data_IF_236099716779
#
_entry.id   IF_236099716779
#
_cell.length_a   1.000
_cell.length_b   1.000
_cell.length_c   1.000
_cell.angle_alpha   90.00
_cell.angle_beta   90.00
_cell.angle_gamma   90.00
#
_symmetry.space_group_name_H-M   'P 1'
#
loop_
_entity.id
_entity.type
_entity.pdbx_description
1 polymer ?
#
# COMPACT_ATOMS: atom_id res chain seq x y z
N UNK A 1 -22.86 16.63 28.97
CA UNK A 1 -23.98 15.54 29.33
C UNK A 1 -24.18 14.39 28.71
N UNK A 2 -23.77 12.98 29.38
CA UNK A 2 -23.11 11.81 29.27
C UNK A 2 -25.10 11.65 28.75
N UNK A 3 -24.91 10.48 27.70
CA UNK A 3 -26.36 9.57 27.32
C UNK A 3 -25.58 8.07 27.20
N UNK A 4 -26.27 7.01 27.52
CA UNK A 4 -25.88 5.76 26.47
C UNK A 4 -25.71 5.85 25.19
N UNK A 5 -24.89 4.90 24.43
CA UNK A 5 -23.91 4.93 23.40
C UNK A 5 -24.96 3.98 22.92
N UNK A 6 -25.37 4.41 21.50
CA UNK A 6 -26.01 3.09 21.14
C UNK A 6 -25.36 3.24 19.31
N UNK A 7 -25.37 2.44 18.87
CA UNK A 7 -24.88 1.94 17.62
C UNK A 7 -25.79 2.76 16.30
N UNK A 8 -25.14 3.79 16.09
CA UNK A 8 -26.07 4.38 14.62
C UNK A 8 -25.70 4.20 13.36
N UNK A 9 -26.60 3.91 12.57
CA UNK A 9 -26.35 4.07 10.75
C UNK A 9 -24.85 4.38 10.65
N UNK A 10 -23.98 4.25 10.52
CA UNK A 10 -22.79 4.66 10.29
C UNK A 10 -22.57 4.78 8.69
N UNK A 11 -22.26 5.73 8.28
CA UNK A 11 -21.52 5.97 6.59
C UNK A 11 -20.28 5.80 6.37
N UNK A 12 -19.60 4.90 5.97
CA UNK A 12 -18.26 4.28 6.04
C UNK A 12 -17.34 5.99 5.44
N UNK A 13 -15.69 6.09 6.49
CA UNK A 13 -15.17 6.71 5.58
C UNK A 13 -13.70 6.07 5.68
N UNK A 14 -13.78 5.73 4.05
CA UNK A 14 -12.50 4.87 3.92
C UNK A 14 -11.67 5.42 3.23
N UNK A 15 -10.02 5.02 2.98
CA UNK A 15 -9.00 5.55 3.04
C UNK A 15 -8.38 4.37 2.21
N UNK A 16 -8.32 4.44 0.24
CA UNK A 16 -7.33 3.55 -0.35
C UNK A 16 -5.72 4.03 -1.01
N UNK A 17 -4.79 3.99 -0.09
CA UNK A 17 -3.24 4.75 -0.48
C UNK A 17 -2.82 3.33 -1.71
N UNK A 18 -1.47 3.49 -2.26
CA UNK A 18 -0.74 2.59 -2.77
C UNK A 18 -0.23 3.33 -4.04
N UNK A 19 0.85 2.87 -4.79
CA UNK A 19 1.89 2.98 -5.59
C UNK A 19 0.87 3.15 -6.92
N UNK A 20 1.01 3.61 -7.97
CA UNK A 20 0.82 3.51 -9.04
C UNK A 20 0.92 2.59 -10.18
N UNK A 21 -0.81 2.26 -10.50
CA UNK A 21 -1.15 0.90 -10.87
C UNK A 21 -1.85 -0.37 -9.55
N UNK A 22 -2.15 0.63 -8.55
CA UNK A 22 -2.14 -0.51 -7.37
C UNK A 22 -3.43 -0.96 -7.96
N UNK A 23 -4.31 -0.32 -9.04
CA UNK A 23 -5.69 -0.65 -8.71
C UNK A 23 -6.68 0.30 -8.16
N UNK A 24 -6.52 0.88 -7.11
CA UNK A 24 -6.94 2.10 -6.20
C UNK A 24 -8.53 2.68 -6.72
N UNK A 25 -8.41 3.25 -7.90
CA UNK A 25 -9.75 3.94 -8.81
C UNK A 25 -10.38 3.05 -9.04
N UNK A 26 -10.16 1.69 -9.90
CA UNK A 26 -10.72 0.32 -10.47
C UNK A 26 -11.84 -0.04 -8.87
N UNK A 27 -10.99 -0.51 -7.43
CA UNK A 27 -11.21 -0.63 -6.18
C UNK A 27 -12.31 0.14 -5.52
N UNK A 28 -11.69 1.42 -5.84
CA UNK A 28 -13.00 2.31 -5.00
C UNK A 28 -14.64 2.36 -5.98
N UNK A 29 -14.54 2.15 -7.13
CA UNK A 29 -15.31 2.20 -8.02
C UNK A 29 -16.24 0.86 -7.66
N UNK A 30 -15.52 -0.20 -7.86
CA UNK A 30 -16.24 -1.68 -7.52
C UNK A 30 -16.53 -1.42 -6.04
N UNK A 31 -16.09 -0.68 -4.98
CA UNK A 31 -16.86 -0.78 -3.44
C UNK A 31 -17.70 -0.12 -3.61
N UNK A 32 -17.96 1.37 -4.25
CA UNK A 32 -18.90 2.09 -4.62
C UNK A 32 -20.13 1.76 -4.67
N UNK A 33 -19.86 0.53 -5.98
CA UNK A 33 -21.57 0.04 -6.63
C UNK A 33 -22.39 -0.83 -5.44
N UNK A 34 -21.74 -1.40 -4.52
CA UNK A 34 -21.79 -1.98 -3.03
C UNK A 34 -22.41 -1.09 -2.31
N UNK A 35 -22.10 0.11 -2.03
CA UNK A 35 -22.32 0.76 -0.73
C UNK A 35 -23.75 1.76 -1.21
N UNK A 36 -24.28 2.18 -2.20
CA UNK A 36 -25.17 2.90 -2.78
C UNK A 36 -25.53 2.76 -3.93
N UNK A 37 -26.50 3.46 -4.27
CA UNK A 37 -27.33 3.45 -5.72
C UNK A 37 -26.92 4.59 -6.65
N UNK A 38 -25.83 5.50 -5.86
CA UNK A 38 -25.28 6.96 -6.68
C UNK A 38 -24.34 7.16 -6.34
N UNK A 39 -23.77 7.37 -7.12
CA UNK A 39 -22.37 7.80 -6.73
C UNK A 39 -21.62 8.84 -7.55
N UNK A 40 -20.87 9.77 -7.01
CA UNK A 40 -19.74 10.69 -7.32
C UNK A 40 -18.59 10.36 -7.05
N UNK A 41 -17.48 10.83 -8.21
CA UNK A 41 -16.28 11.10 -8.37
C UNK A 41 -15.56 12.03 -8.73
N UNK A 42 -15.07 12.46 -7.91
CA UNK A 42 -14.15 14.16 -7.90
C UNK A 42 -12.94 13.59 -8.13
N UNK A 43 -12.53 13.97 -9.57
CA UNK A 43 -10.94 13.18 -10.83
C UNK A 43 -10.05 14.66 -10.53
N UNK A 44 -9.36 14.41 -10.26
CA UNK A 44 -8.02 15.23 -10.08
C UNK A 44 -7.02 14.45 -10.98
N UNK A 45 -7.23 13.26 -11.45
CA UNK A 45 -6.31 12.66 -12.71
C UNK A 45 -6.63 12.55 -13.87
N UNK A 46 -7.07 13.97 -14.62
CA UNK A 46 -7.25 13.95 -15.75
C UNK A 46 -8.37 13.12 -16.46
N UNK A 47 -9.53 12.78 -15.96
CA UNK A 47 -10.18 11.96 -16.70
C UNK A 47 -9.75 10.51 -16.79
N UNK A 48 -8.84 10.30 -15.62
CA UNK A 48 -8.30 8.82 -15.66
C UNK A 48 -9.47 7.82 -15.19
N UNK A 49 -10.40 8.08 -14.76
CA UNK A 49 -11.82 7.27 -14.28
C UNK A 49 -12.82 6.89 -15.14
N UNK A 50 -12.87 7.91 -16.27
CA UNK A 50 -13.80 7.99 -17.15
C UNK A 50 -13.39 6.48 -18.01
N UNK A 51 -12.36 5.54 -17.97
CA UNK A 51 -12.49 4.32 -18.83
C UNK A 51 -13.31 3.59 -18.25
N UNK A 52 -13.25 3.65 -17.13
CA UNK A 52 -14.50 2.64 -16.36
C UNK A 52 -16.08 2.95 -16.45
N UNK A 53 -16.12 3.67 -17.30
CA UNK A 53 -17.84 4.44 -17.36
C UNK A 53 -18.53 2.97 -17.98
N UNK A 54 -17.98 1.86 -18.77
CA UNK A 54 -18.52 0.94 -19.33
C UNK A 54 -18.67 -0.13 -18.09
N UNK A 55 -17.99 -0.30 -17.25
CA UNK A 55 -17.88 -1.46 -16.01
C UNK A 55 -18.87 -0.51 -14.74
N UNK A 56 -18.85 0.58 -14.49
CA UNK A 56 -19.36 0.98 -13.17
C UNK A 56 -20.42 2.42 -13.65
N UNK A 57 -21.54 2.65 -13.06
CA UNK A 57 -22.42 4.21 -13.19
C UNK A 57 -21.84 4.73 -12.29
N UNK A 58 -21.26 5.84 -12.87
CA UNK A 58 -21.09 7.12 -11.71
C UNK A 58 -20.88 8.66 -12.42
N UNK A 59 -21.54 9.43 -11.75
CA UNK A 59 -21.19 10.94 -12.32
C UNK A 59 -19.49 11.17 -11.80
N UNK A 60 -18.86 11.82 -12.50
CA UNK A 60 -17.88 12.47 -12.27
C UNK A 60 -17.92 14.18 -12.47
N UNK A 61 -16.71 14.55 -11.10
CA UNK A 61 -16.43 16.46 -11.35
C UNK A 61 -15.43 16.41 -11.97
N UNK A 62 -14.65 17.33 -12.40
CA UNK A 62 -12.93 17.36 -12.80
C UNK A 62 -12.59 18.81 -12.04
N UNK A 63 -11.59 18.03 -11.37
CA UNK A 63 -10.78 19.25 -10.45
C UNK A 63 -9.30 19.63 -10.93
N UNK A 64 -8.91 20.20 -11.80
CA UNK A 64 -7.93 20.59 -12.33
C UNK A 64 -6.95 21.57 -11.70
N UNK A 65 -7.79 22.52 -10.32
CA UNK A 65 -6.75 23.30 -9.62
C UNK A 65 -7.18 22.19 -8.01
N UNK A 66 -5.63 22.44 -7.43
CA UNK A 66 -5.81 21.31 -6.41
C UNK A 66 -6.15 22.06 -4.71
N UNK A 67 -6.20 23.51 -4.70
CA UNK A 67 -6.62 24.42 -3.71
C UNK A 67 -7.61 23.37 -3.00
N UNK A 68 -7.64 23.09 -1.11
CA UNK A 68 -8.30 22.28 -0.91
C UNK A 68 -9.93 22.92 -0.40
N UNK A 69 -10.02 24.91 -0.81
CA UNK A 69 -11.26 25.03 -0.82
C UNK A 69 -11.91 24.06 -2.35
N UNK A 70 -11.46 24.23 -3.21
CA UNK A 70 -12.16 23.41 -4.19
C UNK A 70 -12.56 22.04 -3.70
N UNK A 71 -12.14 21.29 -3.12
CA UNK A 71 -12.27 20.08 -2.75
C UNK A 71 -13.53 19.86 -1.91
N UNK A 72 -13.52 21.16 -0.64
CA UNK A 72 -14.37 21.41 0.00
C UNK A 72 -15.87 22.05 -0.63
N UNK A 73 -15.65 22.88 -2.04
CA UNK A 73 -16.63 23.12 -2.55
C UNK A 73 -17.71 21.92 -3.53
N UNK A 74 -16.54 21.05 -4.07
CA UNK A 74 -16.59 20.06 -4.49
C UNK A 74 -17.62 18.82 -4.17
N UNK A 75 -17.26 18.53 -2.64
CA UNK A 75 -17.67 17.94 -1.52
C UNK A 75 -19.03 18.22 -1.42
N UNK A 76 -19.46 19.29 -0.85
CA UNK A 76 -20.31 20.46 -0.64
C UNK A 76 -21.46 20.21 -2.09
N UNK A 77 -21.14 20.33 -2.77
CA UNK A 77 -21.94 19.97 -4.30
C UNK A 77 -22.64 18.74 -4.27
N UNK A 78 -21.85 17.73 -4.10
CA UNK A 78 -22.26 16.06 -4.42
C UNK A 78 -23.26 15.81 -2.83
N UNK A 79 -22.93 16.58 -1.72
CA UNK A 79 -24.05 16.61 -0.80
C UNK A 79 -25.15 16.83 -0.84
N UNK A 80 -25.12 18.10 -1.73
CA UNK A 80 -26.42 18.71 -1.98
C UNK A 80 -27.05 17.86 -2.90
N UNK A 81 -26.53 17.17 -4.20
CA UNK A 81 -26.66 16.52 -5.03
C UNK A 81 -27.22 15.14 -4.34
N UNK A 82 -27.13 14.53 -2.81
CA UNK A 82 -27.70 13.84 -2.32
C UNK A 82 -27.06 12.31 -2.66
N UNK A 83 -25.72 12.46 -3.34
CA UNK A 83 -24.96 11.43 -3.69
C UNK A 83 -24.66 10.33 -2.47
N UNK A 84 -25.23 8.64 -2.85
CA UNK A 84 -24.93 7.89 -1.55
C UNK A 84 -22.94 7.63 -1.27
N UNK A 85 -22.38 7.73 -2.06
CA UNK A 85 -21.27 7.40 -2.52
C UNK A 85 -20.55 8.83 -2.77
N UNK A 86 -18.99 8.86 -2.49
CA UNK A 86 -18.66 10.06 -2.69
C UNK A 86 -16.72 9.40 -3.10
N UNK A 87 -16.48 9.29 -3.91
CA UNK A 87 -15.03 9.00 -4.66
C UNK A 87 -14.09 10.66 -4.50
N UNK A 88 -13.38 9.98 -3.96
CA UNK A 88 -11.78 11.17 -4.41
C UNK A 88 -10.90 10.73 -4.86
N UNK A 89 -10.41 10.87 -6.24
CA UNK A 89 -9.40 10.28 -6.21
C UNK A 89 -8.48 11.29 -7.15
N UNK A 90 -7.68 11.94 -6.86
CA UNK A 90 -7.26 11.74 -5.41
C UNK A 90 -6.67 12.71 -4.56
N UNK A 91 -7.08 11.94 -2.81
CA UNK A 91 -6.96 13.10 -2.14
C UNK A 91 -5.35 13.70 -2.00
N UNK A 92 -4.61 13.18 -2.38
CA UNK A 92 -2.96 13.53 -2.38
C UNK A 92 -2.83 14.81 -3.03
N UNK A 93 -3.74 15.20 -4.01
CA UNK A 93 -3.42 16.36 -4.89
C UNK A 93 -3.50 17.96 -4.01
N UNK A 94 -4.59 17.44 -3.15
CA UNK A 94 -5.09 18.42 -1.98
C UNK A 94 -3.68 18.89 -1.43
N UNK A 95 -2.63 17.65 -1.00
CA UNK A 95 -1.37 18.11 -0.83
C UNK A 95 -0.31 18.59 -1.42
N UNK A 96 0.13 18.07 -2.42
CA UNK A 96 1.34 17.64 -3.37
C UNK A 96 1.19 18.50 -5.03
N UNK A 97 -0.33 18.73 -5.32
CA UNK A 97 -0.95 19.12 -6.22
C UNK A 97 -0.46 20.66 -6.81
N UNK A 98 -1.00 20.91 -7.87
CA UNK A 98 -0.77 22.53 -7.82
C UNK A 98 -1.83 23.30 -7.31
N UNK A 99 -1.16 23.99 -6.94
CA UNK A 99 -2.44 24.85 -5.28
C UNK A 99 -2.42 24.44 -4.14
N UNK A 100 -2.15 23.10 -4.31
CA UNK A 100 -2.07 22.06 -2.98
C UNK A 100 -1.12 22.84 -1.91
N UNK A 101 -1.59 22.17 -0.53
CA UNK A 101 -1.31 23.15 0.68
C UNK A 101 0.54 22.99 0.64
N UNK A 102 1.22 21.90 0.09
CA UNK A 102 2.85 22.78 0.15
C UNK A 102 3.20 23.50 -1.06
N UNK A 103 2.48 23.88 -1.61
CA UNK A 103 2.58 24.86 -3.00
C UNK A 103 2.29 26.46 -2.71
N UNK A 104 1.04 26.16 -1.64
CA UNK A 104 0.79 27.42 -0.67
C UNK A 104 1.39 28.11 0.05
N UNK A 105 1.47 26.70 1.26
CA UNK A 105 3.06 27.34 2.22
C UNK A 105 4.38 27.70 1.61
N UNK A 106 4.56 27.62 0.52
CA UNK A 106 5.69 27.72 -0.53
C UNK A 106 5.32 29.50 -1.41
N UNK A 107 4.18 29.51 -1.33
CA UNK A 107 3.97 30.75 -1.92
C UNK A 107 3.85 32.01 -0.56
N UNK A 108 3.74 31.81 0.48
CA UNK A 108 3.29 32.13 1.80
C UNK A 108 4.80 32.64 2.63
N UNK A 109 5.37 32.11 2.27
CA UNK A 109 7.40 31.93 2.28
C UNK A 109 7.74 31.21 3.36
N UNK A 110 7.17 29.65 2.87
CA UNK A 110 8.00 28.45 3.52
C UNK A 110 8.57 28.58 5.05
N UNK A 111 8.15 29.28 5.63
CA UNK A 111 8.12 29.69 7.04
C UNK A 111 7.28 29.22 7.97
N UNK A 112 7.37 29.02 9.15
CA UNK A 112 6.30 28.39 10.00
C UNK A 112 4.66 29.29 10.09
N UNK A 113 5.03 30.36 10.24
CA UNK A 113 3.79 31.21 10.22
C UNK A 113 2.79 30.86 8.35
N UNK A 114 3.50 30.33 7.28
CA UNK A 114 2.79 30.35 6.08
C UNK A 114 1.76 28.92 6.84
N UNK A 115 2.04 27.95 7.24
CA UNK A 115 1.66 26.85 7.96
C UNK A 115 0.03 27.65 8.89
N UNK A 116 0.21 28.38 9.72
CA UNK A 116 -0.94 29.30 10.21
C UNK A 116 -1.92 29.43 9.37
N UNK A 117 -1.61 29.70 8.11
CA UNK A 117 -2.70 29.99 7.10
C UNK A 117 -3.20 29.31 6.25
N UNK A 118 -2.67 27.75 6.11
CA UNK A 118 -2.91 26.78 5.21
C UNK A 118 -3.52 25.52 5.95
N UNK A 119 -2.88 25.28 7.38
CA UNK A 119 -3.41 24.31 8.41
C UNK A 119 -5.26 24.18 8.25
N UNK A 120 -5.73 25.95 8.50
CA UNK A 120 -7.04 26.15 8.81
C UNK A 120 -7.75 25.40 7.48
N UNK A 121 -7.60 25.65 5.95
CA UNK A 121 -7.96 25.18 4.77
C UNK A 121 -8.04 23.57 4.58
N UNK A 122 -6.97 22.78 5.37
CA UNK A 122 -6.98 21.47 5.55
C UNK A 122 -7.54 21.38 6.31
N UNK A 123 -7.69 21.30 7.55
CA UNK A 123 -8.95 21.44 8.32
C UNK A 123 -10.09 21.49 8.28
N UNK A 124 -10.48 22.34 7.24
CA UNK A 124 -12.03 22.44 6.78
C UNK A 124 -12.01 21.50 5.45
N UNK A 125 -11.25 20.82 5.17
CA UNK A 125 -11.53 19.87 3.94
C UNK A 125 -11.60 18.69 4.85
N UNK A 126 -11.19 18.33 5.87
CA UNK A 126 -11.03 17.05 6.36
C UNK A 126 -12.55 16.95 6.93
N UNK A 127 -12.68 18.17 7.89
CA UNK A 127 -14.18 18.38 8.33
C UNK A 127 -15.36 18.00 7.79
N UNK A 128 -14.93 19.01 6.50
CA UNK A 128 -16.05 18.48 5.39
C UNK A 128 -16.73 17.34 5.27
N UNK A 129 -14.81 16.35 4.57
CA UNK A 129 -14.87 14.81 4.39
C UNK A 129 -15.73 14.36 5.24
N UNK A 130 -14.96 14.52 6.32
CA UNK A 130 -16.46 13.72 7.92
C UNK A 130 -17.71 13.75 7.76
N UNK A 131 -17.78 15.38 7.55
CA UNK A 131 -19.38 15.61 7.99
C UNK A 131 -20.03 15.02 6.22
N UNK A 132 -19.84 14.80 5.36
CA UNK A 132 -20.09 14.07 4.33
C UNK A 132 -21.34 12.98 4.31
N UNK A 133 -22.31 13.24 4.03
CA UNK A 133 -24.28 12.65 4.24
C UNK A 133 -23.86 11.44 4.39
N UNK A 134 -23.24 10.65 3.00
CA UNK A 134 -23.26 9.40 2.39
C UNK A 134 -21.37 8.67 2.72
N UNK A 135 -21.52 7.83 2.09
CA UNK A 135 -20.14 7.13 1.87
C UNK A 135 -19.04 7.85 1.25
N UNK A 136 -17.72 7.71 1.93
CA UNK A 136 -17.12 8.66 1.38
C UNK A 136 -15.45 7.44 1.33
N UNK A 137 -14.94 7.44 -0.07
CA UNK A 137 -14.07 6.72 -0.14
C UNK A 137 -12.68 7.51 -1.09
N UNK A 138 -11.62 7.80 -0.17
CA UNK A 138 -10.45 8.67 -0.85
C UNK A 138 -9.71 7.79 -1.39
N UNK A 139 -8.61 8.23 -2.62
CA UNK A 139 -7.50 6.86 -2.80
C UNK A 139 -6.40 8.24 -2.38
N UNK A 140 -5.40 7.53 -1.92
CA UNK A 140 -3.90 7.94 -2.10
C UNK A 140 -3.18 7.87 -2.65
N UNK A 141 -2.05 8.51 -3.12
CA UNK A 141 -0.22 7.94 -3.93
C UNK A 141 0.15 7.94 -2.76
N UNK A 142 1.10 6.44 -2.74
CA UNK A 142 2.24 6.03 -1.70
C UNK A 142 3.45 6.38 -2.85
N UNK A 143 4.31 6.51 -2.52
CA UNK A 143 5.90 6.81 -2.52
C UNK A 143 6.85 5.92 -1.52
N UNK A 144 7.89 5.58 -2.33
CA UNK A 144 8.88 5.09 -1.57
C UNK A 144 9.76 5.90 -0.49
N UNK A 145 9.92 5.39 0.60
CA UNK A 145 10.04 6.63 2.01
C UNK A 145 11.58 5.46 2.41
N UNK A 146 12.41 6.54 2.47
CA UNK A 146 13.58 6.11 2.96
C UNK A 146 13.95 6.81 3.88
N UNK A 147 14.77 6.24 5.37
CA UNK A 147 15.08 6.73 6.16
C UNK A 147 17.46 7.09 6.09
N UNK A 148 17.65 8.33 6.16
CA UNK A 148 19.11 8.48 6.35
C UNK A 148 19.52 7.72 8.01
N UNK A 149 20.03 7.20 8.08
CA UNK A 149 20.80 6.52 9.71
C UNK A 149 22.37 6.84 9.36
N UNK A 150 22.67 7.71 10.45
CA UNK A 150 24.12 7.60 10.86
C UNK A 150 24.89 6.01 11.15
N UNK A 151 25.72 5.84 10.52
CA UNK A 151 26.68 4.55 11.07
C UNK A 151 27.53 5.47 12.62
N UNK A 152 28.23 4.20 13.35
CA UNK A 152 29.24 4.96 14.34
C UNK A 152 30.19 5.65 14.00
N UNK A 153 30.42 5.93 12.48
CA UNK A 153 32.04 6.30 11.86
C UNK A 153 31.21 7.60 11.48
N UNK A 154 29.74 7.93 11.61
CA UNK A 154 28.78 9.01 10.47
C UNK A 154 28.70 9.18 9.63
N UNK A 155 28.79 8.18 8.78
CA UNK A 155 28.70 8.00 7.73
C UNK A 155 27.01 7.86 7.13
N UNK A 156 26.55 8.60 6.89
CA UNK A 156 25.20 9.09 6.35
C UNK A 156 24.91 7.55 5.40
N UNK A 157 23.81 6.55 6.02
CA UNK A 157 23.20 5.06 5.14
C UNK A 157 21.97 5.57 4.71
N UNK A 158 21.32 5.42 3.54
CA UNK A 158 20.08 5.37 2.82
C UNK A 158 19.55 4.07 3.03
N UNK A 159 18.31 4.10 3.90
CA UNK A 159 17.84 2.23 3.88
C UNK A 159 16.31 3.23 3.37
N UNK A 160 15.85 2.08 2.31
CA UNK A 160 13.86 2.29 2.03
C UNK A 160 13.33 1.39 3.52
N UNK A 161 12.33 2.36 3.38
CA UNK A 161 11.80 2.26 4.80
C UNK A 161 10.41 1.46 4.98
N UNK A 162 9.70 1.44 3.79
CA UNK A 162 8.75 0.89 3.05
C UNK A 162 8.05 2.07 2.17
N UNK A 163 6.63 2.11 2.12
CA UNK A 163 6.16 3.37 1.55
C UNK A 163 5.17 4.24 2.11
N UNK A 164 5.50 5.41 1.82
CA UNK A 164 5.01 6.60 3.04
C UNK A 164 3.73 7.43 1.99
N UNK A 165 2.25 7.36 2.62
CA UNK A 165 1.15 8.17 1.89
C UNK A 165 1.48 10.29 1.50
N UNK A 166 1.66 10.16 0.28
CA UNK A 166 1.60 11.46 -0.10
C UNK A 166 0.61 12.27 0.45
N UNK A 167 0.56 12.97 1.54
CA UNK A 167 -0.50 13.41 2.55
C UNK A 167 -0.03 13.92 3.81
N UNK A 168 -0.63 14.70 4.73
CA UNK A 168 -0.62 15.18 5.67
C UNK A 168 -0.56 14.06 6.21
N UNK A 169 0.76 14.04 7.81
CA UNK A 169 0.81 13.02 8.72
C UNK A 169 -0.57 12.69 9.37
N UNK A 170 -0.49 11.84 9.93
CA UNK A 170 -1.91 11.27 10.69
C UNK A 170 -3.15 11.36 10.14
N UNK A 171 -3.48 12.23 8.51
CA UNK A 171 -4.36 11.50 7.82
C UNK A 171 -5.36 10.00 7.60
N UNK A 172 -4.78 9.27 8.11
CA UNK A 172 -5.07 7.87 7.93
C UNK A 172 -6.58 7.64 9.50
N UNK A 173 -6.13 8.41 10.76
CA UNK A 173 -6.09 8.30 11.74
C UNK A 173 -8.11 9.32 11.20
N UNK A 174 -7.96 9.47 10.53
CA UNK A 174 -9.18 9.89 10.59
C UNK A 174 -10.41 9.33 9.72
N UNK A 175 -10.12 8.14 8.53
CA UNK A 175 -11.14 7.31 8.28
C UNK A 175 -10.83 5.66 8.79
N UNK A 176 -12.32 5.54 9.20
CA UNK A 176 -12.45 4.26 9.39
C UNK A 176 -11.89 3.12 9.15
N UNK A 177 -11.58 3.49 7.76
CA UNK A 177 -10.43 1.54 7.26
C UNK A 177 -9.65 2.35 6.04
N UNK A 178 -8.68 2.10 6.45
CA UNK A 178 -7.24 2.74 5.80
C UNK A 178 -6.44 1.28 5.24
N UNK A 179 -6.74 0.98 3.75
CA UNK A 179 -5.97 0.52 3.29
C UNK A 179 -4.99 0.69 2.22
N UNK A 180 -3.70 -0.51 2.10
CA UNK A 180 -2.68 -0.55 1.26
C UNK A 180 -2.32 -1.20 0.18
N UNK A 181 -2.44 -0.79 -1.36
CA UNK A 181 -2.98 -1.44 -2.35
C UNK A 181 -1.46 -1.43 -2.71
N UNK A 182 -0.77 -3.01 -3.72
CA UNK A 182 0.47 -2.92 -3.89
C UNK A 182 0.15 -3.33 -5.36
N UNK A 183 1.12 -3.34 -5.92
CA UNK A 183 1.27 -3.71 -7.66
C UNK A 183 0.57 -4.47 -8.15
N UNK A 184 0.25 -6.01 -7.09
CA UNK A 184 -0.96 -6.99 -7.57
C UNK A 184 -2.15 -6.85 -7.54
N UNK A 185 -2.46 -5.74 -6.72
CA UNK A 185 -3.48 -5.25 -6.78
C UNK A 185 -4.62 -5.54 -5.39
N UNK A 186 -2.85 -6.57 -4.53
CA UNK A 186 -3.61 -6.75 -3.17
C UNK A 186 -3.56 -5.72 -2.19
N UNK A 187 -4.50 -5.23 -1.66
CA UNK A 187 -4.94 -4.62 -0.36
C UNK A 187 -4.83 -5.25 0.89
N UNK A 188 -3.99 -4.77 2.08
CA UNK A 188 -3.66 -4.83 3.07
C UNK A 188 -4.58 -3.86 3.83
N UNK A 189 -5.36 -4.56 5.16
CA UNK A 189 -5.80 -3.32 5.82
C UNK A 189 -5.09 -2.80 7.24
N UNK A 190 -4.37 -1.40 7.03
CA UNK A 190 -3.04 -1.02 7.86
C UNK A 190 -3.88 -0.44 9.23
N UNK A 191 -5.46 -0.10 9.04
CA UNK A 191 -5.97 0.35 9.91
C UNK A 191 -7.98 0.39 9.70
N UNK A 192 -7.91 -0.39 10.89
CA UNK A 192 -9.99 -0.65 10.53
C UNK A 192 -10.41 -0.51 12.43
N UNK A 193 -11.52 -0.07 12.16
CA UNK A 193 -12.66 0.21 13.17
C UNK A 193 -13.55 -1.17 13.26
N UNK A 194 -13.81 -1.57 11.88
CA UNK A 194 -14.13 -2.94 11.40
C UNK A 194 -13.22 -4.02 12.26
N UNK A 195 -13.79 -4.70 13.05
CA UNK A 195 -12.88 -5.79 13.69
C UNK A 195 -12.84 -6.93 12.83
N UNK A 196 -13.36 -7.13 11.90
CA UNK A 196 -13.34 -8.56 11.04
C UNK A 196 -12.43 -7.91 9.38
N UNK A 197 -11.90 -6.55 9.61
CA UNK A 197 -11.00 -6.56 8.70
C UNK A 197 -9.75 -5.89 9.24
N UNK A 198 -8.83 -6.28 10.78
CA UNK A 198 -8.10 -5.45 11.42
C UNK A 198 -7.05 -6.67 10.40
N UNK A 199 -6.23 -6.63 10.20
CA UNK A 199 -5.09 -7.38 9.82
C UNK A 199 -5.14 -8.45 8.60
N UNK A 200 -6.37 -8.04 7.55
CA UNK A 200 -7.02 -8.94 6.62
C UNK A 200 -5.92 -8.55 5.79
N UNK A 201 -6.25 -9.48 4.07
CA UNK A 201 -5.46 -8.73 3.16
C UNK A 201 -6.16 -9.49 1.90
N UNK A 202 -6.37 -8.53 1.32
CA UNK A 202 -7.70 -9.08 -0.01
C UNK A 202 -6.78 -9.22 -1.71
N UNK A 203 -7.04 -10.08 -2.31
CA UNK A 203 -6.66 -10.27 -3.12
C UNK A 203 -7.20 -9.51 -3.86
N UNK A 204 -7.31 -8.55 -4.84
CA UNK A 204 -8.84 -8.23 -5.96
C UNK A 204 -9.94 -7.68 -5.15
N UNK A 205 -9.63 -6.67 -4.13
CA UNK A 205 -10.54 -6.27 -3.15
C UNK A 205 -11.82 -6.13 -4.25
N UNK A 206 -13.44 -6.63 -3.16
CA UNK A 206 -14.64 -6.35 -3.85
C UNK A 206 -15.65 -6.66 -3.20
N UNK A 207 -16.58 -7.79 -3.45
CA UNK A 207 -17.49 -8.08 -2.81
C UNK A 207 -17.41 -8.65 -1.85
N UNK A 208 -16.32 -9.70 -1.06
CA UNK A 208 -16.10 -9.75 0.06
C UNK A 208 -15.70 -9.27 1.25
N UNK A 209 -15.13 -8.07 0.80
CA UNK A 209 -14.70 -6.89 1.50
C UNK A 209 -16.22 -6.12 2.10
N UNK A 210 -16.68 -5.52 0.35
CA UNK A 210 -18.16 -5.19 0.69
C UNK A 210 -19.06 -5.67 1.63
N UNK A 211 -19.10 -7.14 1.37
CA UNK A 211 -20.35 -7.96 2.65
C UNK A 211 -19.59 -7.82 3.94
N UNK A 212 -18.75 -7.50 4.10
CA UNK A 212 -18.11 -7.10 5.89
C UNK A 212 -18.21 -5.48 6.09
N UNK A 213 -18.15 -4.84 5.27
CA UNK A 213 -18.27 -3.50 5.21
C UNK A 213 -19.76 -3.05 5.94
N UNK A 214 -20.24 -3.40 4.74
CA UNK A 214 -21.54 -2.92 4.82
C UNK A 214 -22.57 -4.05 5.84
N UNK A 215 -22.33 -5.03 6.06
CA UNK A 215 -22.54 -5.61 7.77
C UNK A 215 -22.18 -4.97 8.69
N UNK A 216 -20.72 -4.05 9.02
CA UNK A 216 -20.61 -3.37 10.24
C UNK A 216 -21.07 -2.27 10.24
N UNK A 217 -21.60 -1.73 9.00
CA UNK A 217 -22.21 -0.33 9.00
C UNK A 217 -23.34 -0.58 9.42
N UNK A 218 -24.32 -1.94 8.88
CA UNK A 218 -25.82 -1.60 9.43
C UNK A 218 -25.86 -2.12 10.79
N UNK A 219 -24.83 -2.89 11.48
CA UNK A 219 -24.87 -2.95 12.81
C UNK A 219 -24.67 -4.52 12.96
N UNK A 220 -25.38 -5.48 12.04
CA UNK A 220 -25.72 -6.68 11.81
C UNK A 220 -23.63 -7.34 11.35
N UNK A 221 -23.30 -7.47 12.57
CA UNK A 221 -21.90 -8.29 12.55
C UNK A 221 -22.51 -9.52 11.84
N UNK A 222 -21.45 -9.44 10.36
CA UNK A 222 -21.45 -10.82 9.81
C UNK A 222 -21.03 -11.72 10.77
N UNK A 223 -21.58 -12.95 10.76
CA UNK A 223 -21.10 -14.11 11.45
C UNK A 223 -19.63 -13.73 11.88
N UNK A 224 -18.80 -14.25 12.77
CA UNK A 224 -17.55 -14.11 12.65
C UNK A 224 -17.00 -14.39 11.97
N UNK A 225 -16.53 -14.06 10.61
CA UNK A 225 -15.47 -15.31 10.05
C UNK A 225 -14.59 -15.45 11.15
N UNK A 226 -15.20 -17.17 11.35
CA UNK A 226 -14.11 -17.80 12.31
C UNK A 226 -13.18 -17.33 11.78
N UNK A 227 -12.28 -16.95 12.66
CA UNK A 227 -10.55 -16.72 12.48
C UNK A 227 -10.23 -17.60 12.08
N UNK A 228 -10.30 -18.83 11.20
CA UNK A 228 -9.11 -19.65 10.85
C UNK A 228 -7.99 -18.42 11.14
N UNK A 229 -7.29 -19.07 12.39
CA UNK A 229 -6.19 -18.08 12.92
C UNK A 229 -5.25 -18.82 11.54
N UNK A 230 -4.88 -17.19 10.45
CA UNK A 230 -4.05 -17.34 9.93
C UNK A 230 -3.27 -18.76 9.68
N UNK A 231 -3.72 -20.23 9.21
CA UNK A 231 -3.07 -21.37 9.70
C UNK A 231 -1.91 -21.13 9.93
N UNK A 232 -1.46 -21.31 11.38
CA UNK A 232 -0.03 -20.28 11.31
C UNK A 232 1.06 -20.53 10.61
N UNK A 233 1.17 -19.46 9.76
CA UNK A 233 2.06 -19.75 8.71
C UNK A 233 3.03 -20.40 8.69
N UNK A 234 2.64 -21.92 8.30
CA UNK A 234 3.09 -22.73 8.82
C UNK A 234 4.16 -22.87 9.76
N UNK A 235 4.14 -22.54 11.19
CA UNK A 235 5.41 -21.66 11.49
C UNK A 235 6.41 -23.05 10.87
N UNK A 236 7.23 -21.71 9.57
CA UNK A 236 8.57 -22.28 9.37
C UNK A 236 8.94 -23.09 10.02
N UNK A 237 8.06 -24.38 9.89
CA UNK A 237 8.40 -25.40 10.23
C UNK A 237 9.74 -25.59 9.58
N UNK A 238 10.87 -24.90 10.33
CA UNK A 238 12.01 -24.97 10.57
C UNK A 238 12.52 -24.81 9.11
N UNK A 239 12.58 -24.78 7.81
CA UNK A 239 11.99 -25.32 6.81
C UNK A 239 13.54 -26.75 6.86
N UNK A 240 13.51 -27.93 6.91
CA UNK A 240 14.38 -28.85 6.94
C UNK A 240 15.22 -28.30 5.82
N UNK A 241 15.99 -27.52 6.06
CA UNK A 241 16.94 -27.12 5.16
C UNK A 241 17.30 -28.12 3.98
N UNK A 242 16.18 -28.17 2.87
CA UNK A 242 15.95 -29.11 2.06
C UNK A 242 17.72 -29.41 1.71
N UNK A 243 18.45 -30.27 1.84
CA UNK A 243 19.46 -30.31 1.55
C UNK A 243 19.99 -30.38 0.20
N UNK A 244 20.52 -30.27 -0.55
CA UNK A 244 20.86 -30.63 -1.69
C UNK A 244 20.66 -32.23 -1.96
N UNK A 245 20.37 -32.90 -2.93
CA UNK A 245 20.51 -34.27 -2.85
C UNK A 245 21.88 -34.75 -3.01
N UNK A 246 22.43 -35.63 -2.99
CA UNK A 246 24.27 -36.32 -2.78
C UNK A 246 24.37 -36.59 -4.19
N UNK A 247 23.17 -36.35 -5.17
CA UNK A 247 23.83 -36.49 -6.75
C UNK A 247 23.92 -34.71 -6.71
N UNK A 248 23.55 -33.90 -6.52
CA UNK A 248 23.60 -32.75 -6.87
C UNK A 248 25.14 -31.99 -6.06
N UNK A 249 24.85 -32.45 -4.76
CA UNK A 249 26.35 -31.82 -4.31
C UNK A 249 27.36 -32.81 -4.39
N UNK A 250 27.65 -34.24 -5.11
CA UNK A 250 29.25 -35.01 -5.84
C UNK A 250 29.05 -33.82 -7.15
N UNK A 251 28.09 -33.42 -8.38
CA UNK A 251 28.54 -32.99 -9.06
C UNK A 251 28.85 -31.32 -8.69
N UNK A 252 28.13 -30.67 -8.17
CA UNK A 252 28.71 -28.90 -7.38
C UNK A 252 29.96 -29.72 -6.91
N UNK A 253 30.28 -30.26 -6.29
CA UNK A 253 31.94 -30.38 -5.49
C UNK A 253 32.75 -30.66 -6.44
N UNK A 254 32.49 -31.31 -7.63
CA UNK A 254 33.34 -31.26 -8.61
C UNK A 254 33.65 -30.20 -9.65
N UNK A 255 32.35 -29.52 -9.95
CA UNK A 255 31.78 -28.12 -10.59
C UNK A 255 33.02 -26.82 -9.65
N UNK A 256 32.94 -26.54 -8.16
CA UNK A 256 33.24 -25.93 -7.66
C UNK A 256 35.21 -26.30 -7.14
N UNK A 257 35.63 -27.25 -7.29
CA UNK A 257 36.78 -27.56 -7.32
C UNK A 257 38.37 -26.47 -7.82
N UNK A 258 39.15 -26.54 -6.84
CA UNK A 258 40.30 -24.75 -7.47
C UNK A 258 39.15 -23.53 -7.75
N UNK A 259 37.62 -23.35 -6.93
CA UNK A 259 37.40 -22.35 -6.92
C UNK A 259 36.42 -21.80 -5.66
N UNK A 260 36.57 -22.74 -4.21
CA UNK A 260 35.74 -23.04 -3.51
C UNK A 260 35.65 -21.54 -2.93
N UNK A 261 36.57 -20.85 -2.41
CA UNK A 261 36.41 -19.40 -1.85
C UNK A 261 35.99 -18.82 -2.46
N UNK A 262 36.24 -18.67 -3.83
CA UNK A 262 35.07 -17.52 -4.68
C UNK A 262 33.97 -18.02 -4.70
N UNK A 263 33.37 -19.17 -4.99
CA UNK A 263 32.11 -19.16 -4.91
C UNK A 263 31.21 -19.21 -3.74
N UNK A 264 32.35 -19.35 -2.41
CA UNK A 264 31.23 -19.26 -1.33
C UNK A 264 31.27 -18.11 -1.40
N UNK A 265 31.94 -16.89 -1.62
CA UNK A 265 32.37 -15.40 -1.35
C UNK A 265 30.73 -14.83 -2.48
N UNK A 266 30.71 -15.77 -3.74
CA UNK A 266 30.09 -14.98 -4.50
C UNK A 266 28.22 -15.88 -3.99
N UNK A 267 27.99 -17.03 -3.63
CA UNK A 267 27.07 -17.40 -3.06
C UNK A 267 26.40 -16.73 -1.60
N UNK A 268 27.03 -16.11 -0.73
CA UNK A 268 27.18 -15.54 0.47
C UNK A 268 26.55 -14.00 -0.10
N UNK A 269 27.41 -13.15 -0.93
CA UNK A 269 27.03 -11.68 -1.45
C UNK A 269 25.43 -12.38 -2.45
N UNK A 270 25.25 -13.17 -2.87
CA UNK A 270 23.94 -13.44 -3.57
C UNK A 270 22.83 -13.82 -2.53
N UNK A 271 22.59 -13.60 -1.24
CA UNK A 271 22.18 -14.46 -0.17
C UNK A 271 21.64 -15.34 -0.30
N UNK A 272 22.39 -16.67 -0.80
CA UNK A 272 21.58 -18.41 -1.61
C UNK A 272 22.61 -19.04 -0.35
N UNK A 273 23.17 -18.36 0.59
CA UNK A 273 24.24 -18.89 2.04
C UNK A 273 23.88 -17.93 3.03
N UNK A 274 24.14 -18.27 4.34
CA UNK A 274 23.95 -17.10 5.30
C UNK A 274 25.37 -17.21 5.60
N UNK A 275 26.04 -16.58 6.70
CA UNK A 275 27.52 -16.51 7.11
C UNK A 275 28.15 -17.47 8.14
N UNK A 276 28.89 -18.11 7.71
CA UNK A 276 29.13 -19.69 8.36
C UNK A 276 28.95 -20.54 8.31
N UNK A 277 27.74 -20.73 6.93
CA UNK A 277 27.22 -22.07 6.69
C UNK A 277 28.72 -22.12 4.69
N UNK A 278 28.24 -23.38 4.73
CA UNK A 278 29.07 -23.46 3.65
C UNK A 278 27.48 -23.94 2.18
N UNK A 279 28.28 -24.13 1.15
CA UNK A 279 27.98 -23.86 -0.29
C UNK A 279 26.64 -25.29 -0.22
N UNK A 280 27.12 -26.69 0.66
CA UNK A 280 25.63 -27.41 0.52
C UNK A 280 24.52 -26.69 1.39
N UNK A 281 24.79 -25.83 1.93
CA UNK A 281 23.41 -25.02 3.26
C UNK A 281 22.57 -24.14 1.60
N UNK A 282 22.89 -24.04 0.73
CA UNK A 282 22.61 -23.34 -0.77
C UNK A 282 20.89 -23.79 -0.84
N UNK A 283 20.12 -22.41 -0.44
CA UNK A 283 18.58 -21.75 -0.23
C UNK A 283 18.27 -20.63 -1.31
N UNK A 284 17.03 -21.40 -2.85
CA UNK A 284 16.47 -22.31 -2.21
C UNK A 284 17.76 -23.52 -2.97
N UNK A 285 17.24 -24.91 -2.85
CA UNK A 285 17.70 -25.75 -3.37
C UNK A 285 17.82 -25.92 -5.01
N UNK A 286 17.04 -25.25 -5.59
CA UNK A 286 16.58 -25.30 -6.63
C UNK A 286 17.54 -24.27 -7.87
N UNK A 287 18.28 -24.12 -6.81
CA UNK A 287 19.46 -22.73 -7.58
C UNK A 287 20.99 -23.41 -7.47
N UNK A 288 20.60 -24.73 -7.37
CA UNK A 288 21.81 -25.83 -7.54
C UNK A 288 21.51 -26.78 -8.75
N UNK A 289 19.82 -26.47 -9.69
CA UNK A 289 19.61 -27.34 -10.57
C UNK A 289 19.91 -26.09 -11.97
N UNK A 290 19.95 -24.77 -11.66
CA UNK A 290 20.75 -23.74 -12.04
C UNK A 290 22.01 -23.93 -12.37
N UNK A 291 22.64 -23.77 -11.38
CA UNK A 291 23.83 -23.76 -11.54
C UNK A 291 24.65 -24.83 -12.80
N UNK A 292 23.69 -26.27 -12.51
CA UNK A 292 24.22 -27.47 -13.12
C UNK A 292 23.59 -27.71 -14.17
N UNK A 293 22.47 -26.50 -15.00
CA UNK A 293 22.44 -26.43 -15.77
C UNK A 293 23.57 -25.71 -17.29
N UNK A 294 24.16 -24.61 -16.56
CA UNK A 294 25.02 -23.84 -17.24
C UNK A 294 26.32 -23.57 -16.43
N UNK A 295 27.02 -24.71 -16.02
CA UNK A 295 28.31 -24.74 -15.06
C UNK A 295 29.32 -23.56 -15.71
N UNK A 296 29.48 -23.34 -16.66
CA UNK A 296 30.88 -22.95 -17.42
C UNK A 296 30.33 -21.59 -17.58
N UNK A 297 29.20 -21.02 -17.73
CA UNK A 297 28.64 -19.63 -17.73
C UNK A 297 28.57 -19.30 -16.25
N UNK A 298 28.37 -20.31 -14.99
CA UNK A 298 28.46 -19.78 -13.35
C UNK A 298 30.32 -19.40 -13.00
N UNK A 299 30.68 -20.64 -13.23
CA UNK A 299 32.33 -20.40 -12.87
C UNK A 299 32.08 -19.07 -13.53
N UNK A 300 32.35 -19.23 -15.14
CA UNK A 300 32.52 -17.53 -15.31
C UNK A 300 32.48 -16.30 -14.66
N UNK A 301 31.18 -16.46 -14.19
CA UNK A 301 30.49 -15.25 -13.59
C UNK A 301 31.34 -15.14 -12.12
N UNK A 302 31.52 -16.17 -11.33
CA UNK A 302 31.90 -15.84 -9.99
C UNK A 302 33.33 -15.10 -10.60
N UNK A 303 34.61 -16.17 -11.10
CA UNK A 303 35.68 -15.67 -11.49
C UNK A 303 35.68 -13.93 -11.80
N UNK A 304 34.96 -13.94 -13.17
CA UNK A 304 34.65 -12.06 -13.51
C UNK A 304 34.59 -10.83 -12.00
N UNK A 305 33.84 -12.06 -10.75
CA UNK A 305 33.30 -10.73 -9.85
C UNK A 305 34.79 -10.69 -9.17
N UNK A 306 35.34 -11.81 -8.92
CA UNK A 306 36.75 -11.71 -8.53
C UNK A 306 37.73 -10.95 -8.53
N UNK A 307 37.78 -10.45 -10.47
CA UNK A 307 38.65 -9.34 -10.89
C UNK A 307 38.31 -8.09 -10.54
N UNK A 308 37.23 -7.72 -10.16
CA UNK A 308 36.96 -6.72 -10.58
C UNK A 308 36.96 -5.59 -8.89
N UNK A 309 37.63 -6.56 -8.19
CA UNK A 309 37.83 -5.99 -6.83
C UNK A 309 39.32 -5.81 -6.58
#
# INVERSE_FOLDING_TARGET
MFKKAERSNRKLRMALAGVSGGGKTYTALKLASYLGSSTALLDTERSSAEIYSTDFNFDVAQLTNHHPQKYVDAITAAAEAKYDTLIIDSLSHAWIGKDGALELVSKHGKSFNAWGKVTPLLDKLTDTLLAYPGHVIATMRQKQSYSQEKDDRGKITVAKIGLATQQRDGIDFEFDVFGSMDTMNTMTIEKSRCPELAGQMFAMPGQELAKILTGWLDGNPSEPVKFEKPKEAPKEESKKVSKLTEDQADKLSKLFTGNEENVHKFLLMRGKIKKGENWEMMNPPSYADQILEKPDAFIATVIGHTIKK
#
